data_IF_835716867061
#
_entry.id   IF_835716867061
#
_cell.length_a   1.000
_cell.length_b   1.000
_cell.length_c   1.000
_cell.angle_alpha   90.00
_cell.angle_beta   90.00
_cell.angle_gamma   90.00
#
_symmetry.space_group_name_H-M   'P 1'
#
loop_
_entity.id
_entity.type
_entity.pdbx_description
1 polymer ?
#
# COMPACT_ATOMS: atom_id res chain seq x y z
N UNK A 1 -12.97 0.24 -24.70
CA UNK A 1 -12.45 -0.05 -23.54
C UNK A 1 -11.04 -0.82 -23.74
N UNK A 2 -9.94 -0.35 -23.78
CA UNK A 2 -8.73 -0.77 -24.15
C UNK A 2 -8.05 -1.15 -22.56
N UNK A 3 -7.32 -2.49 -22.57
CA UNK A 3 -7.07 -2.64 -21.13
C UNK A 3 -5.85 -2.71 -21.45
N UNK A 4 -5.26 -1.89 -20.09
CA UNK A 4 -3.53 -1.56 -20.17
C UNK A 4 -2.97 -2.36 -19.14
N UNK A 5 -3.56 -3.01 -18.47
CA UNK A 5 -2.48 -4.23 -18.09
C UNK A 5 -3.91 -5.40 -17.74
N UNK A 6 -3.71 -6.86 -18.48
CA UNK A 6 -4.30 -7.91 -17.77
C UNK A 6 -3.85 -7.87 -16.39
N UNK A 7 -4.77 -9.47 -16.09
CA UNK A 7 -5.07 -10.11 -14.64
C UNK A 7 -3.20 -10.77 -14.65
N UNK A 8 -2.60 -11.41 -15.79
CA UNK A 8 -1.25 -11.78 -15.13
C UNK A 8 0.17 -10.80 -14.98
N UNK A 9 -0.12 -9.79 -16.06
CA UNK A 9 0.40 -8.51 -15.91
C UNK A 9 0.70 -7.95 -14.56
N UNK A 10 -0.79 -7.64 -14.09
CA UNK A 10 -1.12 -7.20 -12.80
C UNK A 10 -0.32 -7.69 -12.03
N UNK A 11 -0.31 -9.11 -11.70
CA UNK A 11 0.73 -10.29 -10.34
C UNK A 11 2.00 -9.73 -10.70
N UNK A 12 2.53 -10.10 -12.12
CA UNK A 12 4.28 -9.61 -12.17
C UNK A 12 4.57 -8.47 -11.98
N UNK A 13 3.82 -7.48 -11.88
CA UNK A 13 4.43 -5.78 -11.68
C UNK A 13 4.39 -5.62 -10.06
N UNK A 14 3.04 -6.04 -9.69
CA UNK A 14 2.68 -6.36 -7.76
C UNK A 14 4.05 -7.09 -7.34
N UNK A 15 4.05 -8.17 -7.79
CA UNK A 15 5.15 -9.51 -7.66
C UNK A 15 6.54 -8.52 -7.34
N UNK A 16 7.26 -7.84 -8.84
CA UNK A 16 8.26 -7.10 -8.86
C UNK A 16 8.54 -5.74 -7.94
N UNK A 17 7.24 -5.22 -7.55
CA UNK A 17 7.58 -4.04 -6.63
C UNK A 17 7.51 -4.54 -5.20
N UNK A 18 7.52 -6.00 -5.02
CA UNK A 18 7.46 -6.47 -3.89
C UNK A 18 9.21 -6.74 -3.66
N UNK A 19 9.47 -7.68 -4.64
CA UNK A 19 11.15 -7.61 -4.60
C UNK A 19 11.93 -6.67 -4.21
N UNK A 20 11.81 -5.42 -5.54
CA UNK A 20 12.35 -4.61 -4.84
C UNK A 20 12.40 -3.55 -4.18
N UNK A 21 11.46 -3.92 -3.08
CA UNK A 21 11.15 -3.45 -1.58
C UNK A 21 12.46 -4.12 -0.74
N UNK A 22 12.32 -5.63 -0.57
CA UNK A 22 13.21 -6.51 -0.29
C UNK A 22 14.83 -6.13 -0.68
N UNK A 23 14.75 -6.24 -1.85
CA UNK A 23 16.04 -5.67 -2.61
C UNK A 23 17.10 -4.57 -2.14
N UNK A 24 15.85 -3.05 -1.82
CA UNK A 24 16.36 -1.80 -1.51
C UNK A 24 16.32 -1.74 0.11
N UNK A 25 16.01 -2.59 0.51
CA UNK A 25 16.09 -2.80 2.84
C UNK A 25 16.51 -4.33 3.05
N UNK A 26 17.59 -3.81 3.37
CA UNK A 26 18.16 -5.23 4.29
C UNK A 26 17.44 -5.64 5.22
N UNK A 27 16.66 -4.92 6.13
CA UNK A 27 15.36 -5.73 6.68
C UNK A 27 14.58 -4.32 6.91
N UNK A 28 13.43 -4.94 7.15
CA UNK A 28 11.95 -4.43 7.30
C UNK A 28 11.33 -3.59 8.58
N UNK A 29 11.87 -3.90 9.69
CA UNK A 29 12.20 -2.71 10.97
C UNK A 29 11.47 -1.73 11.01
N UNK A 30 12.82 -1.20 10.12
CA UNK A 30 12.77 0.36 10.28
C UNK A 30 11.80 0.65 8.62
N UNK A 31 10.88 -0.04 8.26
CA UNK A 31 10.48 0.18 6.66
C UNK A 31 8.91 0.42 7.62
N UNK A 32 7.74 1.14 6.86
CA UNK A 32 6.50 1.38 7.42
C UNK A 32 6.31 1.65 5.90
N UNK A 33 4.85 0.80 6.23
CA UNK A 33 4.76 1.19 4.45
C UNK A 33 2.53 1.57 4.81
N UNK A 34 2.42 2.48 4.09
CA UNK A 34 1.27 3.26 3.91
C UNK A 34 0.44 2.95 2.74
N UNK A 35 -0.82 2.22 3.17
CA UNK A 35 -2.01 2.20 2.23
C UNK A 35 -2.78 3.61 1.87
N UNK A 36 -2.81 4.49 0.88
CA UNK A 36 -3.90 5.60 0.63
C UNK A 36 -4.93 4.96 0.05
N UNK A 37 -6.36 5.69 0.97
CA UNK A 37 -7.67 5.48 0.90
C UNK A 37 -8.28 5.95 -0.39
N UNK A 38 -8.78 5.79 -1.54
CA UNK A 38 -10.00 4.28 -0.94
C UNK A 38 -8.88 3.46 -1.67
N UNK A 39 -8.44 3.61 -2.54
CA UNK A 39 -7.75 2.89 -3.71
C UNK A 39 -6.35 2.18 -3.79
N UNK A 40 -5.97 2.76 -3.12
CA UNK A 40 -4.10 2.87 -2.59
C UNK A 40 -3.81 1.28 -1.64
N UNK A 41 -5.17 1.22 -0.98
CA UNK A 41 -4.96 0.18 -0.09
C UNK A 41 -5.36 -1.42 -0.76
N UNK A 42 -5.95 -1.60 -1.65
CA UNK A 42 -5.90 -2.61 -2.44
C UNK A 42 -4.35 -2.85 -3.72
N UNK A 43 -4.08 -2.20 -3.20
CA UNK A 43 -2.38 -2.59 -4.11
C UNK A 43 -1.39 -2.77 -3.36
N UNK A 44 -1.59 -1.93 -1.66
CA UNK A 44 -0.94 -2.20 -1.06
C UNK A 44 -0.93 -3.34 -0.12
N UNK A 45 -2.11 -3.95 0.05
CA UNK A 45 -2.60 -5.22 0.93
C UNK A 45 -2.07 -6.55 -0.32
N UNK A 46 -1.85 -6.22 -1.18
CA UNK A 46 -1.54 -7.17 -2.14
C UNK A 46 0.30 -7.01 -2.73
N UNK A 47 0.84 -6.14 -1.69
CA UNK A 47 2.53 -6.12 -1.96
C UNK A 47 2.62 -6.47 -0.85
N UNK A 48 2.09 -6.15 0.38
CA UNK A 48 2.47 -6.89 1.76
C UNK A 48 2.23 -8.27 1.60
N UNK A 49 1.09 -8.83 1.10
CA UNK A 49 0.56 -9.94 1.00
C UNK A 49 2.17 -10.66 0.27
N UNK A 50 2.61 -10.02 -1.02
CA UNK A 50 3.82 -10.97 -1.30
C UNK A 50 4.62 -10.89 -0.97
N UNK A 51 5.22 -9.92 0.29
CA UNK A 51 6.19 -9.58 1.21
C UNK A 51 6.40 -10.58 1.92
N UNK A 52 4.92 -10.97 2.76
CA UNK A 52 4.56 -12.39 3.75
C UNK A 52 5.50 -13.34 3.21
N UNK A 53 4.95 -13.66 1.60
CA UNK A 53 5.12 -14.80 1.23
C UNK A 53 6.54 -14.93 0.87
N UNK A 54 7.29 -14.03 0.76
CA UNK A 54 8.25 -13.98 0.22
C UNK A 54 9.74 -14.10 1.69
N UNK A 55 9.18 -13.31 2.59
CA UNK A 55 10.12 -13.54 3.70
C UNK A 55 9.18 -13.05 4.69
N UNK A 56 8.70 -14.91 5.06
CA UNK A 56 7.76 -15.17 6.13
C UNK A 56 8.68 -14.93 7.64
N UNK A 57 9.54 -14.63 7.87
CA UNK A 57 10.55 -14.00 9.18
C UNK A 57 10.45 -12.72 9.05
N UNK A 58 9.80 -11.55 8.15
CA UNK A 58 9.86 -10.38 8.10
C UNK A 58 8.84 -9.86 8.70
N UNK A 59 8.75 -8.62 9.47
CA UNK A 59 7.43 -8.17 9.61
C UNK A 59 7.41 -6.96 8.80
N UNK A 60 6.39 -6.61 8.23
CA UNK A 60 6.25 -5.32 7.57
C UNK A 60 4.67 -4.76 8.22
N UNK A 61 5.62 -3.31 9.02
CA UNK A 61 4.44 -2.02 9.81
C UNK A 61 3.55 -2.05 8.69
N UNK A 62 2.36 -2.25 8.20
CA UNK A 62 1.51 -1.69 7.34
C UNK A 62 -0.08 -0.59 8.00
N UNK A 63 -0.03 0.11 7.61
CA UNK A 63 -1.11 1.34 7.95
C UNK A 63 -1.87 1.72 6.38
N UNK A 64 -3.07 2.34 7.07
CA UNK A 64 -3.89 2.90 6.22
C UNK A 64 -3.96 4.38 6.59
N UNK A 65 -4.11 5.16 5.07
CA UNK A 65 -4.14 6.80 5.60
C UNK A 65 -5.16 6.89 5.01
N UNK A 66 -6.27 7.41 5.32
CA UNK A 66 -7.32 8.64 5.09
C UNK A 66 -7.03 10.07 4.49
N UNK A 67 -6.51 10.67 3.28
CA UNK A 67 -6.22 12.06 2.54
C UNK A 67 -7.44 12.85 2.98
N UNK A 68 -8.64 12.24 2.93
CA UNK A 68 -9.86 13.04 2.28
C UNK A 68 -10.05 14.89 2.53
N UNK A 69 -9.44 15.05 3.92
CA UNK A 69 -9.26 16.15 4.09
C UNK A 69 -8.16 16.79 3.68
N UNK A 70 -7.10 16.36 3.54
CA UNK A 70 -6.04 17.18 3.20
C UNK A 70 -5.78 17.73 1.03
N UNK A 71 -6.68 16.97 0.96
CA UNK A 71 -6.62 16.74 -0.72
C UNK A 71 -7.32 18.44 -1.15
N UNK A 72 -6.70 19.48 -2.08
CA UNK A 72 -6.96 20.08 -2.11
C UNK A 72 -8.42 20.72 -2.71
N UNK A 73 -8.84 19.57 -3.62
CA UNK A 73 -10.58 19.88 -4.25
C UNK A 73 -11.44 19.64 -3.48
N UNK A 74 -11.40 19.22 -2.02
CA UNK A 74 -12.50 18.83 -0.71
C UNK A 74 -12.67 20.02 -0.70
N UNK A 75 -12.13 21.02 -0.53
CA UNK A 75 -12.33 22.52 0.17
C UNK A 75 -14.22 23.20 -0.21
N UNK A 76 -15.13 22.55 -0.76
CA UNK A 76 -16.25 22.64 -1.01
C UNK A 76 -17.78 21.54 -1.13
N UNK A 77 -16.81 20.64 -0.55
CA UNK A 77 -18.08 19.64 -0.20
C UNK A 77 -18.05 18.68 1.07
N UNK A 78 -19.29 18.31 1.48
CA UNK A 78 -19.03 17.35 3.00
C UNK A 78 -18.75 16.45 2.69
N UNK A 79 -17.31 15.53 2.64
CA UNK A 79 -17.23 14.16 2.52
C UNK A 79 -16.83 13.57 3.90
N UNK A 80 -17.84 12.65 3.70
CA UNK A 80 -17.32 11.23 4.97
C UNK A 80 -15.71 10.85 4.82
N UNK A 81 -15.13 11.17 5.68
CA UNK A 81 -13.74 10.31 5.73
C UNK A 81 -13.66 9.62 6.15
N UNK A 82 -12.66 7.76 5.49
CA UNK A 82 -12.49 6.92 6.12
C UNK A 82 -11.71 7.43 7.29
N UNK A 83 -11.71 5.91 7.98
CA UNK A 83 -10.74 5.43 9.10
C UNK A 83 -9.20 5.49 8.59
N UNK A 84 -8.76 6.08 9.26
CA UNK A 84 -7.17 5.92 9.17
C UNK A 84 -6.81 4.59 9.95
N UNK A 85 -5.90 3.92 9.66
CA UNK A 85 -5.57 2.61 11.02
C UNK A 85 -3.86 2.85 10.34
N UNK A 86 -3.17 3.05 11.38
CA UNK A 86 -1.84 3.19 11.99
C UNK A 86 -1.55 2.77 13.13
N UNK A 87 -1.39 1.39 13.57
CA UNK A 87 -1.60 0.45 14.86
C UNK A 87 0.23 0.76 15.24
N UNK A 88 0.87 1.51 15.10
CA UNK A 88 2.18 1.50 15.52
C UNK A 88 2.65 2.81 15.28
N UNK A 89 4.15 3.11 16.46
CA UNK A 89 4.23 4.47 16.26
C UNK A 89 5.68 4.76 15.37
N UNK A 90 5.47 6.08 14.86
CA UNK A 90 6.74 6.39 13.42
C UNK A 90 7.44 7.25 14.25
#
# INVERSE_FOLDING_TARGET
MKTILNKQQLQLTILRLAHQLLENHLSLKDVVFIGLQPRGVYVSDKIVDCIKKLCPDETVQYGVLDITFYRDDVRNEIRLANQTNIDFSI
#
